data_IF_807601347035
#
_entry.id   IF_807601347035
#
_cell.length_a   1.000
_cell.length_b   1.000
_cell.length_c   1.000
_cell.angle_alpha   90.00
_cell.angle_beta   90.00
_cell.angle_gamma   90.00
#
_symmetry.space_group_name_H-M   'P 1'
#
loop_
_entity.id
_entity.type
_entity.pdbx_description
1 polymer ?
#
# COMPACT_ATOMS: atom_id res chain seq x y z
N UNK A 1 -7.25 -1.74 -22.00
CA UNK A 1 -8.72 -1.68 -21.60
C UNK A 1 -8.91 -2.77 -21.02
N UNK A 2 -9.50 -2.81 -19.75
CA UNK A 2 -10.13 -3.72 -19.12
C UNK A 2 -11.16 -4.62 -20.55
N UNK A 3 -11.01 -5.74 -21.00
CA UNK A 3 -12.32 -6.32 -21.94
C UNK A 3 -13.14 -6.61 -20.81
N UNK A 4 -14.38 -7.52 -21.22
CA UNK A 4 -15.69 -7.70 -20.51
C UNK A 4 -15.38 -9.33 -19.97
N UNK A 5 -15.66 -9.32 -18.87
CA UNK A 5 -15.63 -11.00 -18.33
C UNK A 5 -15.93 -11.94 -18.85
N UNK A 6 -17.04 -11.62 -19.62
CA UNK A 6 -17.43 -12.67 -20.85
C UNK A 6 -16.59 -13.09 -22.02
N UNK A 7 -15.46 -12.38 -22.02
CA UNK A 7 -14.43 -12.54 -23.32
C UNK A 7 -13.11 -13.40 -22.80
N UNK A 8 -13.23 -13.33 -21.42
CA UNK A 8 -11.67 -14.26 -20.54
C UNK A 8 -11.62 -15.76 -20.97
N UNK A 9 -11.08 -16.48 -21.32
CA UNK A 9 -10.32 -17.46 -21.26
C UNK A 9 -9.63 -17.88 -20.29
N UNK A 10 -8.87 -16.82 -19.40
CA UNK A 10 -8.02 -16.67 -18.65
C UNK A 10 -8.22 -15.36 -17.26
N UNK A 11 -8.38 -16.43 -16.31
CA UNK A 11 -8.99 -15.37 -15.10
C UNK A 11 -7.47 -15.32 -14.45
N UNK A 12 -7.83 -13.89 -13.69
CA UNK A 12 -6.45 -13.54 -12.81
C UNK A 12 -6.65 -13.08 -11.68
N UNK A 13 -5.98 -13.51 -10.75
CA UNK A 13 -6.12 -13.49 -9.05
C UNK A 13 -4.88 -12.74 -8.37
N UNK A 14 -4.44 -11.85 -8.12
CA UNK A 14 -3.79 -11.40 -7.08
C UNK A 14 -3.44 -11.77 -5.73
N UNK A 15 -2.40 -12.01 -5.65
CA UNK A 15 -1.56 -12.80 -4.59
C UNK A 15 -0.79 -11.89 -4.13
N UNK A 16 -0.72 -11.24 -2.93
CA UNK A 16 0.12 -10.43 -2.02
C UNK A 16 1.25 -11.48 -0.93
N UNK A 17 2.44 -11.05 -1.21
CA UNK A 17 3.31 -10.81 -0.43
C UNK A 17 4.00 -9.88 0.32
N UNK A 18 4.34 -10.29 1.47
CA UNK A 18 4.31 -9.36 2.35
C UNK A 18 6.00 -8.78 2.71
N UNK A 19 6.57 -8.06 3.13
CA UNK A 19 7.99 -8.31 3.66
C UNK A 19 8.16 -7.08 4.70
N UNK A 20 9.27 -7.54 5.55
CA UNK A 20 9.76 -6.36 6.50
C UNK A 20 11.60 -6.05 6.14
N UNK A 21 11.86 -5.10 6.54
CA UNK A 21 12.98 -4.60 6.35
C UNK A 21 13.24 -4.41 7.93
N UNK A 22 14.05 -4.60 8.36
CA UNK A 22 15.28 -3.98 9.69
C UNK A 22 16.05 -2.98 9.12
N UNK A 23 15.75 -1.75 9.72
CA UNK A 23 17.24 -0.57 10.15
C UNK A 23 17.94 -0.82 11.37
N UNK A 24 18.70 -1.21 11.31
CA UNK A 24 19.72 -1.48 11.99
C UNK A 24 20.22 -0.19 12.73
N UNK A 25 19.84 0.54 12.67
CA UNK A 25 19.84 2.11 13.74
C UNK A 25 18.88 2.43 14.50
N UNK A 26 19.32 2.26 15.66
CA UNK A 26 18.35 2.43 16.72
C UNK A 26 18.27 3.60 16.96
N UNK A 27 18.90 4.60 16.06
CA UNK A 27 18.65 6.23 16.77
C UNK A 27 17.94 6.83 15.72
N UNK A 28 16.66 5.91 15.17
CA UNK A 28 16.08 7.04 13.61
C UNK A 28 14.86 7.14 13.78
N UNK A 29 14.14 6.59 14.95
CA UNK A 29 12.59 6.78 14.82
C UNK A 29 11.78 8.36 15.36
N UNK A 30 12.46 9.80 14.63
CA UNK A 30 12.34 10.52 15.11
C UNK A 30 12.26 11.70 13.70
N UNK A 31 13.76 10.96 12.74
CA UNK A 31 13.91 11.49 11.28
C UNK A 31 12.72 10.47 10.20
N UNK A 32 12.62 9.86 10.72
CA UNK A 32 12.05 8.72 9.39
C UNK A 32 11.58 8.61 8.25
N UNK A 33 9.93 9.92 8.93
CA UNK A 33 8.93 10.18 7.47
C UNK A 33 9.49 10.91 6.14
N UNK A 34 10.32 11.68 6.78
CA UNK A 34 11.31 12.50 5.24
C UNK A 34 11.59 11.27 4.53
N UNK A 35 12.81 10.25 5.17
CA UNK A 35 12.75 9.44 4.26
C UNK A 35 12.03 8.08 3.70
N UNK A 36 10.59 8.12 4.26
CA UNK A 36 9.77 7.41 3.92
C UNK A 36 9.08 8.06 2.23
N UNK A 37 8.78 9.02 2.15
CA UNK A 37 8.14 9.68 0.99
C UNK A 37 9.82 9.91 -0.09
N UNK A 38 10.24 9.98 0.03
CA UNK A 38 11.50 9.98 -0.39
C UNK A 38 11.69 8.59 -1.67
N UNK A 39 11.90 7.80 -0.49
CA UNK A 39 12.01 6.04 -0.79
C UNK A 39 11.03 5.52 -1.61
N UNK A 40 9.43 6.40 -1.33
CA UNK A 40 8.32 5.98 -1.85
C UNK A 40 8.58 6.49 -3.60
N UNK A 41 9.18 7.79 -3.80
CA UNK A 41 9.57 8.47 -4.62
C UNK A 41 10.71 7.57 -5.61
N UNK A 42 11.78 7.29 -4.84
CA UNK A 42 12.92 6.69 -6.00
C UNK A 42 12.35 5.12 -6.31
N UNK A 43 11.32 4.56 -5.45
CA UNK A 43 11.04 3.14 -6.09
C UNK A 43 9.52 3.11 -6.71
N UNK A 44 8.88 4.32 -6.93
CA UNK A 44 7.53 4.40 -7.61
C UNK A 44 8.04 3.90 -8.99
N UNK A 45 8.71 4.50 -9.55
CA UNK A 45 9.14 4.28 -10.73
C UNK A 45 9.79 2.73 -11.61
N UNK A 46 10.63 1.73 -10.20
CA UNK A 46 10.54 0.73 -10.25
C UNK A 46 10.34 -0.52 -11.15
N UNK A 47 8.50 -0.93 -10.40
CA UNK A 47 7.53 -1.77 -11.18
C UNK A 47 7.33 -1.31 -12.43
N UNK A 48 7.14 -0.28 -12.44
CA UNK A 48 7.14 -0.35 -14.05
C UNK A 48 8.11 -0.42 -14.95
N UNK A 49 9.40 0.18 -14.71
CA UNK A 49 10.57 0.10 -15.47
C UNK A 49 11.24 -1.88 -15.87
N UNK A 50 10.92 -2.37 -14.29
CA UNK A 50 10.94 -3.58 -14.43
C UNK A 50 9.69 -4.64 -15.23
N UNK A 51 8.73 -4.46 -15.46
CA UNK A 51 7.56 -4.79 -16.01
C UNK A 51 7.61 -4.31 -17.33
N UNK A 52 7.90 -3.61 -17.77
CA UNK A 52 8.40 -3.22 -19.13
C UNK A 52 9.91 -3.52 -19.82
N UNK A 53 10.99 -3.84 -19.10
CA UNK A 53 11.99 -4.39 -19.50
C UNK A 53 11.40 -5.95 -19.17
N UNK A 54 10.97 -6.74 -18.91
CA UNK A 54 10.01 -8.11 -18.96
C UNK A 54 9.55 -8.19 -20.18
N UNK A 55 8.35 -6.96 -20.62
CA UNK A 55 7.33 -6.93 -21.53
C UNK A 55 8.08 -6.86 -22.73
N UNK A 56 8.92 -5.81 -22.72
CA UNK A 56 10.01 -5.53 -24.30
C UNK A 56 11.00 -6.84 -24.31
N UNK A 57 11.17 -8.36 -24.05
CA UNK A 57 11.95 -9.28 -24.04
C UNK A 57 13.07 -9.27 -24.31
N UNK A 58 13.65 -8.30 -23.89
CA UNK A 58 15.19 -8.28 -23.53
C UNK A 58 16.07 -9.25 -22.74
N UNK A 59 15.87 -10.11 -23.56
CA UNK A 59 16.21 -11.88 -23.27
C UNK A 59 17.33 -11.59 -22.58
N UNK A 60 18.65 -10.99 -22.66
CA UNK A 60 19.61 -10.83 -22.31
C UNK A 60 19.83 -10.25 -20.76
N UNK A 61 18.86 -10.04 -20.52
CA UNK A 61 19.05 -9.30 -18.47
C UNK A 61 17.77 -10.28 -17.37
N UNK A 62 17.05 -10.92 -18.10
CA UNK A 62 16.34 -11.77 -17.22
C UNK A 62 16.74 -13.33 -17.17
N UNK A 63 17.37 -13.91 -15.76
CA UNK A 63 17.02 -15.45 -16.13
C UNK A 63 16.33 -16.20 -16.43
N UNK A 64 15.74 -17.62 -17.35
CA UNK A 64 14.68 -18.45 -17.13
C UNK A 64 13.88 -18.24 -15.49
N UNK A 65 12.94 -18.45 -15.45
CA UNK A 65 12.26 -18.07 -14.55
C UNK A 65 12.31 -17.20 -13.25
N UNK A 66 12.62 -15.83 -13.82
CA UNK A 66 12.31 -14.84 -13.16
C UNK A 66 11.31 -14.50 -12.78
N UNK A 67 10.97 -14.09 -11.83
CA UNK A 67 9.73 -13.47 -11.08
C UNK A 67 9.06 -12.25 -10.99
N UNK A 68 7.35 -12.34 -11.66
CA UNK A 68 7.06 -10.80 -12.01
C UNK A 68 6.20 -10.33 -10.86
N UNK A 69 6.68 -9.04 -10.75
CA UNK A 69 6.11 -8.52 -9.73
C UNK A 69 5.48 -7.28 -10.60
N UNK A 70 3.96 -7.43 -10.60
CA UNK A 70 2.92 -6.16 -11.00
C UNK A 70 2.70 -4.94 -10.07
N UNK A 71 3.07 -5.22 -8.83
CA UNK A 71 3.25 -4.02 -8.11
C UNK A 71 3.62 -4.18 -6.73
N UNK A 72 4.13 -3.28 -5.98
CA UNK A 72 4.63 -2.99 -5.01
C UNK A 72 4.51 -1.49 -4.53
N UNK A 73 4.73 -1.56 -3.16
CA UNK A 73 3.96 -0.92 -2.23
C UNK A 73 4.63 -0.52 -0.72
N UNK A 74 5.47 0.50 -0.82
CA UNK A 74 5.85 0.62 1.40
C UNK A 74 4.92 1.52 1.69
N UNK A 75 4.55 0.62 2.90
CA UNK A 75 3.19 1.11 4.12
C UNK A 75 3.91 1.48 5.11
N UNK A 76 4.91 1.35 5.43
CA UNK A 76 5.87 2.28 6.60
C UNK A 76 7.11 2.15 6.54
N UNK A 77 8.16 2.75 7.72
CA UNK A 77 9.89 2.57 7.35
C UNK A 77 10.19 1.12 7.57
N UNK A 78 9.15 -0.26 7.67
CA UNK A 78 10.01 -1.29 8.19
C UNK A 78 8.78 -2.49 6.94
N UNK A 79 7.69 -1.81 6.87
CA UNK A 79 6.81 -2.90 6.06
C UNK A 79 6.61 -2.41 4.51
N UNK A 80 6.40 -3.47 3.69
CA UNK A 80 6.27 -2.82 2.25
C UNK A 80 5.19 -4.80 1.81
N UNK A 81 4.54 -4.54 0.54
CA UNK A 81 4.00 -5.52 -0.26
C UNK A 81 4.34 -5.65 -1.67
N UNK A 82 4.06 -6.53 -1.89
CA UNK A 82 4.56 -7.43 -3.56
C UNK A 82 2.99 -8.14 -3.46
N UNK A 83 2.90 -7.39 -5.27
CA UNK A 83 1.51 -7.96 -5.92
C UNK A 83 1.74 -8.68 -6.74
N UNK A 84 1.41 -9.69 -7.24
CA UNK A 84 2.42 -11.07 -8.10
C UNK A 84 0.40 -11.49 -8.84
N UNK A 85 0.39 -11.60 -9.75
CA UNK A 85 -0.90 -12.89 -10.52
C UNK A 85 -0.60 -14.18 -10.71
N UNK A 86 -1.71 -14.61 -10.07
CA UNK A 86 -2.03 -16.01 -10.49
C UNK A 86 -3.09 -16.04 -11.67
N UNK A 87 -2.77 -16.59 -12.52
CA UNK A 87 -3.28 -17.15 -13.88
C UNK A 87 -3.82 -18.01 -14.13
N UNK A 88 -5.16 -18.57 -14.70
CA UNK A 88 -5.93 -19.58 -14.40
C UNK A 88 -6.90 -20.03 -15.88
N UNK A 89 -6.63 -21.27 -16.52
CA UNK A 89 -7.03 -20.99 -17.51
C UNK A 89 -7.73 -22.77 -17.33
N UNK A 90 -8.81 -23.05 -17.81
CA UNK A 90 -9.70 -23.96 -17.88
C UNK A 90 -10.40 -24.38 -18.75
N UNK A 91 -9.80 -25.57 -20.34
CA UNK A 91 -10.74 -25.96 -20.87
C UNK A 91 -11.19 -27.50 -21.15
N UNK A 92 -11.90 -27.99 -21.87
CA UNK A 92 -12.26 -29.15 -22.10
C UNK A 92 -11.00 -30.00 -22.81
N UNK A 93 -11.20 -31.10 -22.32
CA UNK A 93 -10.22 -31.97 -22.68
C UNK A 93 -10.40 -33.97 -22.60
N UNK A 94 -11.25 -34.16 -24.43
CA UNK A 94 -11.56 -35.21 -24.10
C UNK A 94 -12.83 -35.83 -23.24
N UNK A 95 -12.89 -36.92 -22.72
CA UNK A 95 -14.13 -36.41 -21.58
C UNK A 95 -14.02 -35.82 -20.05
N UNK A 96 -12.89 -35.21 -20.08
CA UNK A 96 -12.76 -34.41 -19.18
C UNK A 96 -12.62 -33.04 -19.25
N UNK A 97 -11.58 -32.22 -18.63
CA UNK A 97 -10.89 -30.98 -18.61
C UNK A 97 -9.23 -30.78 -18.16
N UNK A 98 -8.89 -29.92 -18.45
CA UNK A 98 -7.45 -29.46 -18.11
C UNK A 98 -7.21 -28.21 -17.58
N UNK A 99 -6.84 -27.92 -16.25
CA UNK A 99 -6.77 -26.58 -15.91
C UNK A 99 -5.39 -26.74 -15.94
N UNK A 100 -4.86 -25.61 -16.23
CA UNK A 100 -3.53 -24.70 -16.38
C UNK A 100 -3.38 -23.16 -15.30
N UNK A 101 -2.28 -23.59 -14.18
CA UNK A 101 -2.43 -22.69 -13.41
C UNK A 101 -1.12 -21.66 -13.50
N UNK A 102 -0.94 -20.63 -14.18
CA UNK A 102 0.62 -20.05 -14.24
C UNK A 102 0.09 -18.95 -12.81
N UNK A 103 2.05 -18.81 -12.41
CA UNK A 103 2.16 -18.22 -11.27
C UNK A 103 3.08 -17.03 -11.55
N UNK A 104 3.24 -15.95 -11.26
CA UNK A 104 4.01 -14.76 -11.34
C UNK A 104 5.11 -15.15 -10.94
N UNK A 105 5.12 -15.98 -9.49
CA UNK A 105 6.21 -16.53 -8.68
C UNK A 105 6.84 -17.38 -9.50
N UNK A 106 8.37 -17.21 -9.65
CA UNK A 106 9.14 -17.80 -10.39
C UNK A 106 10.47 -18.31 -9.47
N UNK A 107 11.97 -17.74 -9.58
CA UNK A 107 12.85 -17.72 -9.07
C UNK A 107 13.04 -16.74 -7.99
N UNK A 108 13.82 -16.95 -6.35
CA UNK A 108 13.43 -16.15 -5.20
C UNK A 108 14.41 -14.85 -5.52
N UNK A 109 13.24 -13.91 -5.68
CA UNK A 109 13.30 -12.30 -5.58
C UNK A 109 14.48 -11.85 -5.10
N UNK A 110 15.40 -12.13 -3.74
CA UNK A 110 16.53 -12.02 -3.53
C UNK A 110 17.53 -12.30 -4.12
N UNK A 111 17.52 -13.25 -5.28
CA UNK A 111 18.52 -13.16 -6.56
C UNK A 111 18.44 -12.38 -8.01
N UNK A 112 17.03 -11.65 -7.87
CA UNK A 112 16.69 -10.98 -9.07
C UNK A 112 17.91 -9.54 -8.98
N UNK A 113 18.57 -9.35 -10.26
CA UNK A 113 19.45 -8.29 -10.10
C UNK A 113 18.96 -6.64 -10.32
N UNK A 114 17.77 -6.77 -10.55
CA UNK A 114 16.92 -5.06 -10.60
C UNK A 114 15.40 -5.61 -9.74
N UNK A 115 14.95 -4.47 -9.10
CA UNK A 115 13.41 -4.61 -8.42
C UNK A 115 13.71 -3.51 -7.38
N UNK A 116 12.36 -2.68 -7.35
CA UNK A 116 12.30 -2.18 -5.65
C UNK A 116 11.85 -2.42 -4.98
N UNK A 117 12.25 -3.91 -4.34
CA UNK A 117 12.11 -4.97 -3.33
C UNK A 117 13.88 -5.22 -3.06
N UNK A 118 14.77 -5.07 -3.47
CA UNK A 118 16.15 -4.95 -3.64
C UNK A 118 16.52 -4.40 -2.47
N UNK A 119 17.80 -4.69 -1.87
CA UNK A 119 18.39 -4.28 -0.44
C UNK A 119 18.66 -2.74 -0.97
N UNK A 120 19.39 -2.69 -2.15
CA UNK A 120 19.76 -1.25 -2.63
C UNK A 120 18.66 -0.26 -3.16
N UNK A 121 17.20 -1.06 -3.76
CA UNK A 121 16.42 0.00 -3.93
C UNK A 121 15.92 0.31 -2.36
N UNK A 122 16.14 -0.52 -0.99
CA UNK A 122 15.36 -0.50 0.14
C UNK A 122 16.22 0.47 0.85
N UNK A 123 17.54 0.92 0.60
CA UNK A 123 18.62 1.99 1.02
C UNK A 123 18.61 0.72 2.29
N UNK A 124 18.63 -0.24 2.36
CA UNK A 124 19.26 -1.45 3.74
C UNK A 124 19.98 -2.76 2.74
N UNK A 125 20.48 -3.36 4.11
CA UNK A 125 21.62 -4.65 3.52
C UNK A 125 20.34 -5.42 3.39
N UNK A 126 21.09 -6.46 2.25
CA UNK A 126 20.18 -7.81 1.75
C UNK A 126 19.80 -8.95 2.82
N UNK A 127 20.61 -8.69 3.85
CA UNK A 127 19.48 -9.76 5.03
C UNK A 127 19.04 -9.46 6.22
N UNK A 128 18.76 -7.76 6.06
CA UNK A 128 17.86 -6.95 6.62
C UNK A 128 16.51 -7.13 6.24
N UNK A 129 15.90 -7.45 4.93
CA UNK A 129 15.02 -7.55 4.43
C UNK A 129 14.38 -9.05 4.30
N UNK A 130 13.07 -9.38 4.80
CA UNK A 130 12.45 -10.59 5.11
C UNK A 130 11.45 -10.48 4.41
N UNK A 131 11.22 -11.67 3.80
CA UNK A 131 9.72 -12.04 3.01
C UNK A 131 8.66 -12.54 4.30
N UNK A 132 7.59 -12.17 4.13
CA UNK A 132 6.83 -13.14 5.52
C UNK A 132 6.02 -14.43 5.13
N UNK A 133 5.72 -15.52 5.49
CA UNK A 133 4.82 -16.58 4.80
C UNK A 133 3.73 -16.18 4.99
N UNK A 134 2.58 -16.64 4.22
CA UNK A 134 1.17 -17.00 3.94
C UNK A 134 0.80 -17.44 4.99
N UNK A 135 0.39 -17.81 5.66
CA UNK A 135 0.16 -18.47 7.19
C UNK A 135 -1.13 -18.91 6.69
N UNK A 136 -1.55 -19.98 6.15
CA UNK A 136 -2.98 -20.71 6.05
C UNK A 136 -3.27 -21.81 6.90
N UNK A 137 -2.31 -21.99 7.83
CA UNK A 137 -2.38 -23.09 9.07
C UNK A 137 -1.42 -23.15 9.83
N UNK A 138 -1.32 -23.04 11.31
CA UNK A 138 -0.66 -22.88 12.26
C UNK A 138 0.92 -23.31 12.02
N UNK A 139 1.71 -22.53 12.47
CA UNK A 139 3.55 -22.47 11.71
C UNK A 139 4.24 -23.69 11.85
N UNK A 140 4.64 -24.62 11.13
CA UNK A 140 5.29 -25.90 10.92
C UNK A 140 6.74 -25.11 10.33
N UNK A 141 7.41 -25.74 11.24
CA UNK A 141 9.23 -24.52 10.70
C UNK A 141 8.83 -23.82 9.65
N UNK A 142 9.38 -22.47 9.82
CA UNK A 142 9.32 -21.71 8.63
C UNK A 142 10.75 -21.70 7.78
N UNK A 143 10.36 -21.53 7.00
CA UNK A 143 11.41 -22.01 5.90
C UNK A 143 12.59 -20.44 5.60
N UNK A 144 13.57 -21.56 5.44
CA UNK A 144 14.97 -20.67 6.15
C UNK A 144 15.46 -19.71 4.98
N UNK A 145 14.83 -19.16 3.98
CA UNK A 145 14.86 -18.55 3.00
C UNK A 145 13.70 -17.78 2.71
N UNK A 146 13.84 -16.43 1.57
CA UNK A 146 13.11 -15.65 1.47
C UNK A 146 12.27 -15.65 0.01
N UNK A 147 11.97 -17.10 0.21
CA UNK A 147 10.70 -17.80 -1.18
C UNK A 147 8.82 -17.33 -0.56
N UNK A 148 8.51 -16.78 -1.82
CA UNK A 148 7.57 -16.25 -1.66
C UNK A 148 6.86 -17.41 -1.79
N UNK A 149 6.21 -17.24 -0.53
CA UNK A 149 4.71 -18.34 -0.40
C UNK A 149 4.04 -18.98 -1.58
N UNK A 150 3.61 -18.42 -2.38
CA UNK A 150 2.61 -18.89 -3.76
C UNK A 150 4.14 -19.60 -4.71
N UNK A 151 5.28 -20.18 -3.96
CA UNK A 151 6.11 -20.82 -4.93
C UNK A 151 6.24 -22.08 -4.71
N UNK A 152 4.88 -22.60 -3.43
CA UNK A 152 5.05 -23.57 -2.84
C UNK A 152 3.38 -24.12 -3.25
N UNK A 153 2.57 -23.42 -3.42
CA UNK A 153 0.83 -23.55 -3.96
C UNK A 153 1.17 -25.20 -4.63
N UNK A 154 2.32 -25.60 -5.55
CA UNK A 154 2.18 -27.20 -6.08
C UNK A 154 2.79 -28.08 -4.78
N UNK A 155 3.46 -27.79 -4.10
CA UNK A 155 3.58 -29.22 -3.15
C UNK A 155 2.12 -29.21 -2.66
N UNK A 156 1.37 -28.33 -1.93
CA UNK A 156 0.69 -28.28 -0.67
C UNK A 156 -0.68 -28.49 -1.58
N UNK A 157 -1.12 -28.68 -2.97
CA UNK A 157 -2.22 -28.22 -3.65
C UNK A 157 -2.84 -29.62 -3.81
N UNK A 158 -4.35 -29.67 -3.47
CA UNK A 158 -4.94 -30.76 -3.50
C UNK A 158 -4.90 -31.80 -2.16
N UNK A 159 -3.86 -31.54 -1.30
CA UNK A 159 -4.05 -32.18 -0.26
C UNK A 159 -5.15 -32.60 0.66
N UNK A 160 -6.16 -31.33 0.72
CA UNK A 160 -7.77 -31.56 1.32
C UNK A 160 -8.36 -31.39 0.78
N UNK A 161 -8.79 -31.55 -0.95
CA UNK A 161 -9.89 -31.54 -1.47
C UNK A 161 -9.70 -33.36 -1.97
N UNK A 162 -11.26 -33.26 -2.32
CA UNK A 162 -11.68 -34.48 -2.79
C UNK A 162 -11.32 -34.76 -4.39
N UNK A 163 -10.61 -36.19 -4.67
CA UNK A 163 -9.78 -36.18 -5.86
C UNK A 163 -10.60 -36.83 -6.82
N UNK A 164 -12.42 -37.28 -6.60
CA UNK A 164 -13.53 -37.06 -7.22
C UNK A 164 -14.30 -36.30 -8.26
N UNK A 165 -14.64 -35.49 -6.72
CA UNK A 165 -14.92 -33.96 -6.78
C UNK A 165 -14.16 -33.18 -7.74
N UNK A 166 -12.78 -33.18 -7.83
CA UNK A 166 -11.73 -32.20 -8.37
C UNK A 166 -11.71 -32.63 -9.62
N UNK A 167 -12.17 -33.65 -9.90
CA UNK A 167 -12.26 -34.49 -11.75
C UNK A 167 -12.85 -33.74 -11.98
N UNK A 168 -13.85 -34.28 -11.41
CA UNK A 168 -15.98 -33.92 -11.93
C UNK A 168 -15.79 -32.31 -12.04
N UNK A 169 -15.38 -31.76 -11.30
CA UNK A 169 -15.90 -30.03 -10.57
C UNK A 169 -14.27 -29.27 -10.82
N UNK A 170 -14.38 -28.43 -11.86
CA UNK A 170 -13.14 -27.48 -12.16
C UNK A 170 -13.18 -26.35 -11.36
N UNK A 171 -13.87 -25.97 -10.72
CA UNK A 171 -14.10 -24.60 -9.36
C UNK A 171 -13.63 -25.41 -8.06
N UNK A 172 -14.13 -27.03 -8.04
CA UNK A 172 -13.46 -27.26 -6.83
C UNK A 172 -12.51 -27.47 -6.56
N UNK A 173 -11.64 -27.61 -7.63
CA UNK A 173 -10.20 -28.41 -7.83
C UNK A 173 -9.35 -26.91 -7.53
N UNK A 174 -10.10 -25.57 -7.50
CA UNK A 174 -9.32 -24.40 -7.61
C UNK A 174 -9.43 -23.46 -5.90
N UNK A 175 -10.43 -24.00 -5.06
CA UNK A 175 -10.41 -24.23 -3.58
C UNK A 175 -9.44 -24.17 -2.94
N UNK A 176 -8.31 -24.39 -3.04
CA UNK A 176 -7.09 -24.26 -2.14
C UNK A 176 -6.20 -23.22 -2.74
N UNK A 177 -6.21 -22.66 -4.89
CA UNK A 177 -6.14 -21.39 -5.00
C UNK A 177 -6.89 -20.19 -4.63
N UNK A 178 -8.17 -19.83 -4.55
CA UNK A 178 -8.72 -19.50 -3.51
C UNK A 178 -8.66 -19.06 -2.51
N UNK A 179 -8.24 -19.81 -1.62
CA UNK A 179 -7.99 -19.92 0.09
C UNK A 179 -7.01 -19.09 0.28
N UNK A 180 -5.42 -19.43 -0.82
CA UNK A 180 -3.74 -19.31 -0.74
C UNK A 180 -4.30 -17.33 -0.91
N UNK A 181 -5.30 -16.96 -1.93
CA UNK A 181 -5.45 -15.64 -2.31
C UNK A 181 -6.10 -15.38 -0.73
N UNK A 182 -7.06 -15.56 -0.57
CA UNK A 182 -7.87 -14.96 1.05
C UNK A 182 -7.14 -14.77 1.95
N UNK A 183 -6.06 -15.71 2.44
CA UNK A 183 -4.92 -15.74 3.63
C UNK A 183 -3.95 -14.61 3.20
N UNK A 184 -3.51 -14.44 1.87
CA UNK A 184 -2.74 -13.30 1.75
C UNK A 184 -3.42 -12.00 1.92
N UNK A 185 -4.53 -11.90 1.57
CA UNK A 185 -5.19 -10.08 1.09
C UNK A 185 -5.55 -10.27 2.87
N UNK A 186 -5.92 -11.62 3.80
CA UNK A 186 -6.04 -11.16 5.08
C UNK A 186 -4.84 -10.78 5.78
N UNK A 187 -3.81 -11.30 5.80
CA UNK A 187 -2.96 -10.77 5.93
C UNK A 187 -2.56 -9.25 5.78
N UNK A 188 -2.59 -8.79 4.95
CA UNK A 188 -2.49 -7.54 3.57
C UNK A 188 -3.58 -6.76 4.78
N UNK A 189 -4.57 -7.01 4.98
CA UNK A 189 -5.59 -6.22 5.49
C UNK A 189 -5.34 -6.18 6.89
N UNK A 190 -4.13 -7.13 7.51
CA UNK A 190 -3.91 -6.82 9.31
C UNK A 190 -3.09 -6.02 9.29
N UNK A 191 -1.77 -6.02 8.07
CA UNK A 191 -0.65 -5.10 7.99
C UNK A 191 -1.05 -3.55 7.80
N UNK A 192 -2.66 -3.32 6.87
CA UNK A 192 -2.95 -1.95 7.14
C UNK A 192 -3.84 -1.54 8.14
N UNK A 193 -4.23 -2.24 8.43
CA UNK A 193 -4.94 -1.78 9.97
C UNK A 193 -3.84 -1.75 11.13
N UNK A 194 -2.70 -2.31 11.32
CA UNK A 194 -1.68 -1.97 11.99
C UNK A 194 -0.91 -0.22 11.94
N UNK A 195 -0.75 -0.91 10.33
CA UNK A 195 -0.28 1.24 9.76
C UNK A 195 -1.48 2.05 10.24
N UNK A 196 -2.39 1.99 10.33
CA UNK A 196 -3.55 3.23 10.44
C UNK A 196 -3.59 2.82 12.23
N UNK A 197 -3.23 2.26 13.15
CA UNK A 197 -3.47 1.83 14.22
C UNK A 197 -1.95 2.87 14.66
N UNK A 198 -0.75 2.92 14.00
CA UNK A 198 0.31 3.10 14.33
C UNK A 198 0.21 4.88 14.11
N UNK A 199 -0.36 5.12 13.13
CA UNK A 199 -1.10 6.82 13.16
C UNK A 199 -2.06 7.59 14.20
N UNK A 200 -2.35 6.62 14.51
CA UNK A 200 -3.39 6.65 15.77
C UNK A 200 -2.88 6.73 17.29
N UNK A 201 -1.59 6.45 17.18
CA UNK A 201 -1.03 6.72 18.75
C UNK A 201 -0.88 7.87 19.30
N UNK A 202 -1.85 8.41 20.38
CA UNK A 202 -2.02 9.64 20.88
C UNK A 202 -0.53 10.20 21.25
N UNK A 203 0.42 9.83 21.31
CA UNK A 203 1.48 10.91 21.21
C UNK A 203 1.79 11.11 20.30
N UNK A 204 1.45 10.73 18.83
CA UNK A 204 1.91 11.13 17.36
C UNK A 204 0.74 12.76 17.65
N UNK A 205 -0.51 12.50 18.28
CA UNK A 205 -1.77 13.46 18.15
C UNK A 205 -0.94 14.44 18.79
N UNK A 206 -0.45 14.67 19.57
CA UNK A 206 0.50 15.81 20.35
C UNK A 206 1.96 16.58 19.76
N UNK A 207 2.13 15.88 18.56
CA UNK A 207 3.23 16.45 17.85
C UNK A 207 3.21 17.58 17.03
N UNK A 208 4.31 18.34 16.67
CA UNK A 208 4.75 19.29 15.88
C UNK A 208 4.19 19.13 14.74
N UNK A 209 3.44 20.24 13.45
CA UNK A 209 2.40 20.29 12.69
C UNK A 209 3.42 19.28 11.21
N UNK A 210 4.46 19.57 11.39
CA UNK A 210 5.69 18.75 9.81
C UNK A 210 5.15 17.30 10.18
N UNK A 211 5.13 16.59 11.76
CA UNK A 211 4.83 15.12 11.27
C UNK A 211 3.44 14.73 11.58
N UNK A 212 2.53 16.28 11.34
CA UNK A 212 0.79 15.96 11.51
C UNK A 212 0.94 15.30 9.80
N UNK A 213 1.68 16.61 8.87
CA UNK A 213 1.61 15.99 7.73
C UNK A 213 1.68 14.96 6.97
N UNK A 214 3.45 14.59 7.47
CA UNK A 214 3.90 13.26 6.72
C UNK A 214 2.95 12.10 7.16
N UNK A 215 1.96 12.32 8.73
CA UNK A 215 1.30 10.88 8.79
C UNK A 215 -0.31 11.07 7.61
N UNK A 216 -0.26 12.37 7.60
CA UNK A 216 -1.44 12.21 6.66
C UNK A 216 -1.51 11.89 5.21
N UNK A 217 -0.21 12.45 4.96
CA UNK A 217 0.52 11.25 3.40
C UNK A 217 0.55 10.20 3.48
N UNK A 218 0.95 9.47 4.81
CA UNK A 218 1.14 8.17 4.86
C UNK A 218 -0.14 7.14 5.03
N UNK A 219 -1.16 7.90 5.25
CA UNK A 219 -2.51 7.53 5.27
C UNK A 219 -3.17 7.50 4.09
N UNK A 220 -3.21 8.87 3.49
CA UNK A 220 -3.63 8.75 2.07
C UNK A 220 -2.94 8.12 1.03
N UNK A 221 -1.77 7.41 1.18
CA UNK A 221 -0.85 6.58 0.54
C UNK A 221 -1.45 4.79 0.57
N UNK A 222 -1.49 4.93 1.93
CA UNK A 222 -2.09 3.16 2.62
C UNK A 222 -3.46 3.27 1.98
N UNK A 223 -4.67 4.14 2.11
CA UNK A 223 -5.31 4.40 1.87
C UNK A 223 -5.78 4.26 0.13
N UNK A 224 -4.95 4.48 -0.38
CA UNK A 224 -4.94 4.15 -2.49
C UNK A 224 -4.73 3.07 -2.39
N UNK A 225 -3.77 2.30 -1.95
CA UNK A 225 -3.49 0.85 -1.87
C UNK A 225 -4.76 0.02 -1.65
N UNK A 226 -5.57 0.25 -0.47
CA UNK A 226 -6.34 -0.33 0.18
C UNK A 226 -7.34 -0.43 -0.92
N UNK A 227 -8.16 0.81 -1.69
CA UNK A 227 -8.99 1.09 -2.26
C UNK A 227 -8.78 0.15 -3.89
N UNK A 228 -7.47 -0.09 -4.06
CA UNK A 228 -7.18 -1.21 -5.22
C UNK A 228 -7.79 -2.36 -4.84
N UNK A 229 -7.02 -2.96 -3.98
CA UNK A 229 -7.73 -3.99 -3.05
C UNK A 229 -8.93 -4.56 -2.50
N UNK A 230 -9.68 -3.64 -2.60
CA UNK A 230 -11.00 -3.73 -1.68
C UNK A 230 -12.09 -3.87 -3.81
N UNK A 231 -11.28 -2.76 -4.64
CA UNK A 231 -11.72 -3.29 -6.03
C UNK A 231 -11.63 -4.66 -6.11
N UNK A 232 -10.52 -4.90 -6.15
CA UNK A 232 -10.21 -6.73 -6.77
C UNK A 232 -10.94 -7.60 -6.24
N UNK A 233 -10.95 -7.61 -4.30
CA UNK A 233 -11.86 -8.59 -3.65
C UNK A 233 -13.14 -8.32 -3.98
N UNK A 234 -14.17 -7.38 -4.49
CA UNK A 234 -15.46 -7.00 -4.75
C UNK A 234 -15.79 -7.90 -6.26
N UNK A 235 -14.77 -7.32 -7.40
CA UNK A 235 -14.49 -8.33 -8.40
C UNK A 235 -13.78 -9.82 -8.30
N UNK A 236 -13.38 -10.12 -7.30
CA UNK A 236 -13.26 -11.88 -7.44
C UNK A 236 -14.39 -12.30 -6.54
N UNK A 237 -15.10 -11.93 -5.38
CA UNK A 237 -16.41 -12.27 -5.10
C UNK A 237 -17.64 -12.13 -6.03
N UNK A 238 -17.49 -11.06 -6.47
CA UNK A 238 -18.46 -11.25 -8.25
C UNK A 238 -18.50 -11.87 -8.64
N UNK A 239 -16.74 -12.51 -9.33
CA UNK A 239 -16.61 -14.06 -9.64
C UNK A 239 -16.97 -14.90 -9.07
N UNK A 240 -16.64 -15.28 -7.70
CA UNK A 240 -17.42 -16.44 -7.18
C UNK A 240 -18.98 -16.60 -7.04
N UNK A 241 -19.42 -15.44 -6.82
CA UNK A 241 -20.94 -15.42 -7.21
C UNK A 241 -21.41 -15.77 -8.41
N UNK A 242 -20.77 -15.48 -9.18
CA UNK A 242 -21.70 -15.64 -10.95
C UNK A 242 -20.64 -16.90 -11.62
N UNK A 243 -19.82 -17.55 -11.14
CA UNK A 243 -18.65 -18.39 -11.47
C UNK A 243 -19.64 -19.40 -12.95
N UNK A 244 -20.37 -19.78 -12.26
CA UNK A 244 -21.58 -20.72 -13.39
C UNK A 244 -22.46 -20.17 -14.33
N UNK A 245 -22.36 -18.77 -14.73
CA UNK A 245 -22.64 -18.06 -15.72
C UNK A 245 -21.71 -17.05 -16.78
N UNK A 246 -20.68 -17.27 -15.77
CA UNK A 246 -19.71 -16.18 -16.56
C UNK A 246 -18.53 -17.26 -16.78
N UNK A 247 -18.79 -18.46 -16.57
CA UNK A 247 -17.30 -19.61 -17.32
C UNK A 247 -18.41 -20.80 -17.45
N UNK A 248 -17.92 -21.13 -19.15
CA UNK A 248 -18.18 -22.71 -18.54
C UNK A 248 -17.64 -24.03 -18.69
N UNK A 249 -17.42 -23.52 -17.15
CA UNK A 249 -16.84 -24.71 -16.91
C UNK A 249 -17.26 -26.03 -16.50
N UNK A 250 -16.55 -27.54 -16.14
CA UNK A 250 -17.28 -28.15 -16.13
C UNK A 250 -17.37 -28.40 -14.57
N UNK A 251 -18.53 -29.24 -14.39
CA UNK A 251 -19.35 -29.13 -13.19
C UNK A 251 -19.89 -30.64 -13.03
N UNK A 252 -19.91 -30.90 -11.61
CA UNK A 252 -20.02 -32.13 -10.59
C UNK A 252 -21.67 -32.76 -11.46
N UNK A 253 -20.98 -34.01 -12.26
CA UNK A 253 -22.38 -34.60 -12.27
C UNK A 253 -23.18 -35.24 -11.24
N UNK A 254 -22.98 -35.93 -10.40
CA UNK A 254 -23.22 -36.79 -9.01
C UNK A 254 -23.38 -35.60 -8.03
N UNK A 255 -24.64 -36.11 -7.61
CA UNK A 255 -25.03 -35.77 -6.28
C UNK A 255 -24.28 -35.51 -5.36
N UNK A 256 -23.13 -36.41 -5.12
CA UNK A 256 -22.49 -36.49 -3.59
C UNK A 256 -21.23 -35.04 -4.35
N UNK A 257 -20.49 -35.47 -5.24
CA UNK A 257 -19.42 -34.74 -5.52
C UNK A 257 -20.06 -32.87 -5.89
N UNK A 258 -21.64 -33.14 -6.18
CA UNK A 258 -22.10 -31.47 -6.53
C UNK A 258 -21.86 -31.24 -4.97
N UNK A 259 -22.85 -31.71 -4.00
CA UNK A 259 -23.22 -31.21 -2.68
C UNK A 259 -21.68 -31.18 -1.61
N UNK A 260 -20.58 -31.65 -2.24
CA UNK A 260 -19.09 -31.18 -1.96
C UNK A 260 -18.56 -29.97 -2.06
N UNK A 261 -18.95 -29.51 -4.00
CA UNK A 261 -18.55 -28.36 -4.40
C UNK A 261 -19.51 -27.50 -4.20
N UNK A 262 -20.29 -27.53 -3.81
CA UNK A 262 -21.07 -26.64 -3.66
C UNK A 262 -21.57 -25.71 -2.17
N UNK A 263 -20.94 -26.85 -1.31
CA UNK A 263 -20.32 -26.62 0.03
C UNK A 263 -19.09 -25.88 0.06
N UNK A 264 -18.54 -26.05 -1.00
CA UNK A 264 -16.83 -25.37 -0.78
C UNK A 264 -16.95 -23.84 -1.37
N UNK A 265 -17.66 -23.69 -2.27
CA UNK A 265 -18.52 -22.62 -3.05
C UNK A 265 -18.93 -21.67 -2.41
N UNK A 266 -19.94 -22.00 -1.30
CA UNK A 266 -20.72 -21.29 -0.29
C UNK A 266 -19.62 -20.92 0.88
N UNK A 267 -18.86 -21.79 0.96
CA UNK A 267 -17.41 -20.69 2.05
C UNK A 267 -16.71 -20.07 1.68
N UNK A 268 -16.28 -20.28 0.41
CA UNK A 268 -15.54 -19.21 -0.49
C UNK A 268 -16.58 -17.91 -0.48
N UNK A 269 -17.42 -18.18 -0.76
CA UNK A 269 -18.51 -16.97 -1.30
C UNK A 269 -18.44 -16.27 0.53
N UNK A 270 -18.31 -16.66 1.81
CA UNK A 270 -18.43 -16.44 3.05
C UNK A 270 -17.21 -15.40 3.50
N UNK A 271 -16.67 -16.49 3.26
CA UNK A 271 -14.67 -15.49 3.29
C UNK A 271 -14.66 -14.47 2.57
N UNK A 272 -14.70 -14.42 1.30
CA UNK A 272 -14.46 -13.58 0.46
C UNK A 272 -15.64 -12.04 0.84
N UNK A 273 -16.67 -12.21 1.02
CA UNK A 273 -17.93 -11.61 1.57
C UNK A 273 -17.45 -10.67 2.99
N UNK A 274 -16.66 -11.80 3.32
CA UNK A 274 -16.22 -11.20 5.39
C UNK A 274 -14.86 -10.31 4.60
N UNK A 275 -13.81 -10.53 3.98
CA UNK A 275 -12.99 -9.90 3.30
C UNK A 275 -13.59 -8.33 2.68
N UNK A 276 -14.53 -8.58 1.81
CA UNK A 276 -14.72 -6.97 1.17
C UNK A 276 -15.56 -6.63 2.41
N UNK A 277 -16.01 -6.86 3.18
CA UNK A 277 -16.90 -6.09 4.62
C UNK A 277 -15.65 -5.33 5.05
N UNK A 278 -14.80 -6.52 5.65
CA UNK A 278 -13.68 -5.69 6.49
C UNK A 278 -12.92 -4.98 5.50
N UNK A 279 -12.48 -5.15 4.85
CA UNK A 279 -11.90 -3.97 3.84
C UNK A 279 -12.23 -2.87 3.65
N UNK A 280 -13.80 -2.64 2.93
CA UNK A 280 -15.01 -1.74 3.21
C UNK A 280 -14.95 -0.73 4.70
N UNK A 281 -14.92 -1.67 6.16
CA UNK A 281 -15.17 -1.15 6.98
C UNK A 281 -13.53 -0.07 7.51
N UNK A 282 -12.62 -0.86 7.24
CA UNK A 282 -10.97 -0.48 6.86
C UNK A 282 -10.89 0.96 6.31
N UNK A 283 -11.55 0.73 5.09
CA UNK A 283 -11.41 2.05 4.42
C UNK A 283 -12.43 3.15 4.40
N UNK A 284 -13.08 2.87 5.66
CA UNK A 284 -14.15 4.18 6.19
C UNK A 284 -13.37 4.84 7.76
N UNK A 285 -12.82 3.73 7.98
CA UNK A 285 -11.63 3.91 9.21
C UNK A 285 -10.24 4.85 8.97
N UNK A 286 -10.15 4.98 7.78
CA UNK A 286 -9.23 5.42 7.00
C UNK A 286 -9.43 6.99 6.98
N UNK A 287 -10.65 6.97 6.02
CA UNK A 287 -11.82 8.37 5.86
C UNK A 287 -11.71 9.10 7.25
N UNK A 288 -12.64 8.72 8.19
CA UNK A 288 -12.68 8.72 9.40
C UNK A 288 -11.32 9.45 10.12
N UNK A 289 -9.96 8.91 10.59
CA UNK A 289 -8.95 9.54 10.81
C UNK A 289 -8.25 10.67 10.14
N UNK A 290 -8.15 10.36 8.64
CA UNK A 290 -7.90 11.67 7.62
C UNK A 290 -8.64 12.64 8.05
N UNK A 291 -9.94 12.65 8.22
CA UNK A 291 -10.90 14.04 8.60
C UNK A 291 -10.17 14.45 9.95
N UNK A 292 -10.34 13.63 10.94
CA UNK A 292 -9.76 14.14 12.49
C UNK A 292 -8.81 15.20 12.25
N UNK A 293 -7.48 14.15 11.81
CA UNK A 293 -6.14 14.90 11.47
C UNK A 293 -6.24 16.06 11.03
N UNK A 294 -7.00 15.97 9.62
CA UNK A 294 -7.22 17.15 8.91
C UNK A 294 -7.85 18.42 9.69
N UNK A 295 -8.29 18.49 10.13
CA UNK A 295 -9.32 19.31 11.60
C UNK A 295 -8.22 19.68 12.19
N UNK A 296 -7.95 18.68 12.76
CA UNK A 296 -6.54 19.36 13.87
C UNK A 296 -5.60 20.03 13.33
N UNK A 297 -5.26 19.81 12.32
CA UNK A 297 -4.09 20.42 11.63
C UNK A 297 -4.74 22.00 11.41
N UNK A 298 -5.60 22.16 10.82
CA UNK A 298 -6.39 23.21 10.41
C UNK A 298 -6.21 24.34 11.77
N UNK A 299 -6.82 23.78 13.09
CA UNK A 299 -7.09 24.00 14.28
C UNK A 299 -5.35 24.57 14.76
N UNK A 300 -4.55 23.80 14.41
CA UNK A 300 -2.54 24.08 14.66
C UNK A 300 -2.54 25.61 13.90
N UNK A 301 -3.09 25.64 12.58
CA UNK A 301 -2.25 26.62 11.91
C UNK A 301 -3.16 27.70 12.09
N UNK A 302 -3.96 28.09 12.79
CA UNK A 302 -5.17 28.90 12.90
C UNK A 302 -4.09 29.49 14.33
N UNK A 303 -4.12 28.59 15.26
CA UNK A 303 -3.22 29.42 16.63
C UNK A 303 -2.26 29.50 16.34
N UNK A 304 -1.33 29.19 15.25
CA UNK A 304 -0.01 29.83 14.79
C UNK A 304 -0.22 31.11 13.73
N UNK A 305 -1.46 31.20 12.76
CA UNK A 305 -1.51 32.51 12.69
C UNK A 305 -1.74 33.51 13.42
N UNK A 306 -2.56 33.23 14.38
CA UNK A 306 -3.47 34.15 15.40
C UNK A 306 -1.74 34.65 16.30
N UNK A 307 -1.21 33.41 16.79
CA UNK A 307 -0.10 33.81 17.75
C UNK A 307 0.89 34.82 16.54
N UNK A 308 1.10 34.78 15.51
CA UNK A 308 1.97 35.66 14.53
C UNK A 308 1.34 36.74 14.14
N UNK A 309 -0.21 37.37 14.28
CA UNK A 309 -0.50 38.04 14.60
C UNK A 309 -0.50 38.97 15.27
N UNK A 310 -0.72 38.56 16.72
CA UNK A 310 -0.05 39.11 18.26
C UNK A 310 1.12 39.16 17.92
N UNK A 311 2.39 39.03 17.75
CA UNK A 311 3.77 39.00 17.67
C UNK A 311 3.70 40.53 16.56
N UNK A 312 3.35 40.48 15.60
CA UNK A 312 3.32 41.83 14.63
C UNK A 312 2.80 42.73 15.58
N UNK A 313 1.24 42.97 15.84
CA UNK A 313 0.63 43.63 16.89
C UNK A 313 1.91 44.51 18.15
N UNK A 314 1.77 43.70 18.88
CA UNK A 314 3.31 43.66 19.54
C UNK A 314 4.23 44.89 18.71
N UNK A 315 5.06 44.50 17.66
CA UNK A 315 6.13 45.21 16.85
C UNK A 315 5.54 46.01 16.73
N UNK A 316 3.97 46.46 15.74
CA UNK A 316 3.74 47.58 15.37
C UNK A 316 3.43 48.76 16.55
N UNK A 317 3.08 48.42 17.50
CA UNK A 317 3.13 49.07 19.00
C UNK A 317 4.04 49.62 19.41
N UNK A 318 5.35 48.86 19.01
CA UNK A 318 6.86 49.34 19.17
C UNK A 318 6.90 50.62 18.64
N UNK A 319 6.88 50.20 17.11
CA UNK A 319 7.60 50.75 16.33
C UNK A 319 6.77 52.52 16.52
N UNK A 320 5.50 52.44 16.42
CA UNK A 320 4.67 53.30 16.73
C UNK A 320 5.52 54.36 17.47
N UNK A 321 5.75 54.15 18.53
CA UNK A 321 6.13 54.99 20.05
C UNK A 321 7.44 55.01 19.76
N UNK A 322 8.57 54.25 19.12
CA UNK A 322 9.64 54.71 18.49
C UNK A 322 9.93 55.61 17.58
N UNK A 323 9.33 55.80 16.49
CA UNK A 323 9.31 56.39 15.50
C UNK A 323 8.76 57.77 15.96
N UNK A 324 7.76 57.81 16.63
CA UNK A 324 7.76 59.60 17.31
C UNK A 324 8.87 59.93 17.82
N UNK A 325 9.70 59.00 18.78
CA UNK A 325 10.66 59.46 20.05
C UNK A 325 11.73 59.60 19.08
N UNK A 326 11.71 59.31 18.12
CA UNK A 326 13.25 59.28 17.25
C UNK A 326 12.82 60.48 16.35
N UNK A 327 11.89 60.88 16.02
CA UNK A 327 11.56 62.07 15.46
C UNK A 327 11.88 63.43 16.10
N UNK A 328 11.49 63.08 17.62
CA UNK A 328 11.73 64.17 18.47
C UNK A 328 12.98 64.54 18.45
N UNK A 329 13.84 63.75 18.79
CA UNK A 329 15.33 63.54 19.44
C UNK A 329 16.03 63.99 18.30
N UNK A 330 15.75 63.72 17.21
CA UNK A 330 16.21 64.22 15.87
C UNK A 330 16.18 65.64 15.30
N UNK A 331 14.75 65.64 15.50
CA UNK A 331 14.90 67.78 15.90
C UNK A 331 15.63 68.43 16.96
N UNK A 332 15.59 67.56 17.89
CA UNK A 332 15.86 68.53 19.12
C UNK A 332 17.47 67.89 19.62
N UNK A 333 17.94 67.28 18.44
CA UNK A 333 19.48 66.67 18.90
C UNK A 333 20.06 67.27 17.91
N UNK A 334 19.95 67.58 16.31
CA UNK A 334 20.37 68.61 15.23
C UNK A 334 20.85 69.59 16.02
N UNK A 335 22.23 69.56 15.63
CA UNK A 335 23.11 71.01 15.95
C UNK A 335 22.93 71.97 14.84
N UNK A 336 22.01 72.87 14.47
CA UNK A 336 21.30 73.57 14.10
C UNK A 336 22.56 74.79 13.83
N UNK A 337 23.14 74.97 12.92
CA UNK A 337 24.06 76.33 12.60
C UNK A 337 23.28 76.71 11.65
N UNK A 338 22.34 77.79 12.20
CA UNK A 338 21.82 79.10 11.81
C UNK A 338 20.72 78.25 10.00
N UNK A 339 19.10 78.58 10.43
CA UNK A 339 18.19 78.73 9.66
C UNK A 339 17.77 79.74 9.86
N UNK A 340 18.54 80.56 10.03
CA UNK A 340 18.25 82.35 9.84
C UNK A 340 18.86 82.70 8.61
N UNK A 341 18.79 82.34 7.62
CA UNK A 341 18.88 83.05 6.33
C UNK A 341 18.46 85.05 6.11
N UNK A 342 18.58 86.14 6.17
CA UNK A 342 18.14 87.14 6.24
C UNK A 342 16.95 87.41 5.27
N UNK A 343 16.19 87.39 5.90
CA UNK A 343 15.09 87.94 5.55
C UNK A 343 14.85 89.34 6.02
N UNK A 344 15.98 90.28 4.92
CA UNK A 344 15.57 91.95 4.47
C UNK A 344 14.45 92.60 4.82
N UNK A 345 13.81 92.86 5.90
CA UNK A 345 12.51 94.25 5.66
C UNK A 345 12.88 95.33 5.60
N UNK A 346 12.62 95.66 4.19
CA UNK A 346 12.96 97.17 3.95
C UNK A 346 11.77 97.56 3.06
N UNK A 347 10.95 98.47 3.90
CA UNK A 347 9.71 99.63 3.59
C UNK A 347 8.71 98.98 4.20
#
# INVERSE_FOLDING_TARGET
MPSLPSVYSIIQFPAVTLASRSSSSHTAQIYHRGKLSKLREETARLPGYHLDKFIQGRESHFPQGSSIVRNFSIHDCRHFSLEQEISVYIAPHGKGWVGIVWLDTGRDLGQDEAGPWQAKALQCESWEVQFQPTVQRRPGKEPNRLLQSAAFLHINYGQHLDHETMAADSFYALTDVFRFIAFSEAQFLNLVQSALDQELDIRLLSQQSLQKTAGLWNLVYNKQVLDRHVRRLEEILSFIEHHHKIVDWPKAVTSISREKSEKAARKLQMDYSDLVKRSCTLRTDFDNVMDILQNNAMIDESQKAISQAEGVAKLTRLAFFFVTLSLTASIFGMNTRQLTGDARLSI
#
